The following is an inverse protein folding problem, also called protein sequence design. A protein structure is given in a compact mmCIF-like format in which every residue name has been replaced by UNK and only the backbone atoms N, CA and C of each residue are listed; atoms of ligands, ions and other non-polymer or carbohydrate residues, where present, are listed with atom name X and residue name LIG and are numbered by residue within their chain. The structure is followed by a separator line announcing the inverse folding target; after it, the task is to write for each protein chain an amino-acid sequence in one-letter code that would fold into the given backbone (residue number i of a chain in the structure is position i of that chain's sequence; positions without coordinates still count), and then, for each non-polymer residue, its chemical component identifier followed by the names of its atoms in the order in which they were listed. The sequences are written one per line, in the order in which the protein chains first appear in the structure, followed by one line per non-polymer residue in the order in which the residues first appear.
data_IF_266786612552
#
_entry.id   IF_266786612552
#
_cell.length_a   1.000
_cell.length_b   1.000
_cell.length_c   1.000
_cell.angle_alpha   90.00
_cell.angle_beta   90.00
_cell.angle_gamma   90.00
#
_symmetry.space_group_name_H-M   'P 1'
#
loop_
_entity.id
_entity.type
_entity.pdbx_description
1 polymer ?
#
# COMPACT_ATOMS: atom_id res chain seq x y z
N UNK A 1 14.13 16.31 29.84
CA UNK A 1 14.23 15.90 28.49
C UNK A 1 12.20 15.69 27.80
N UNK A 2 11.54 14.71 27.96
CA UNK A 2 10.75 15.14 27.67
C UNK A 2 9.25 16.65 27.45
N UNK A 3 9.84 17.29 28.42
CA UNK A 3 9.08 18.31 28.67
C UNK A 3 9.42 19.67 27.82
N UNK A 4 11.00 19.28 27.41
CA UNK A 4 11.35 20.24 26.70
C UNK A 4 11.19 20.28 25.21
N UNK A 5 11.05 18.66 24.86
CA UNK A 5 10.67 18.52 23.34
C UNK A 5 8.75 18.93 23.48
N UNK A 6 8.53 18.60 24.69
CA UNK A 6 7.02 18.91 24.03
C UNK A 6 7.12 20.97 24.19
N UNK A 7 7.51 21.35 24.82
CA UNK A 7 8.00 22.83 24.91
C UNK A 7 8.39 23.08 23.27
N UNK A 8 9.51 22.54 23.26
CA UNK A 8 9.65 22.80 21.32
C UNK A 8 8.83 22.20 19.93
N UNK A 9 7.90 21.50 20.25
CA UNK A 9 6.76 21.18 19.69
C UNK A 9 5.95 22.52 19.36
N UNK A 10 5.42 22.50 20.95
CA UNK A 10 4.49 23.52 20.96
C UNK A 10 4.72 24.92 20.13
N UNK A 11 6.03 25.21 20.57
CA UNK A 11 6.35 26.40 19.78
C UNK A 11 6.66 26.32 18.45
N UNK A 12 7.49 25.23 17.74
CA UNK A 12 7.14 25.00 16.12
C UNK A 12 5.35 24.94 15.22
N UNK A 13 4.52 24.50 16.20
CA UNK A 13 3.52 24.55 15.82
C UNK A 13 2.95 25.67 16.06
N UNK A 14 3.33 26.77 16.90
CA UNK A 14 2.46 28.06 17.31
C UNK A 14 3.18 29.13 15.59
N UNK A 15 4.62 28.70 15.67
CA UNK A 15 5.00 29.23 14.08
C UNK A 15 4.06 28.72 12.69
N UNK A 16 3.80 27.48 12.64
CA UNK A 16 3.10 26.65 11.90
C UNK A 16 1.76 28.10 11.57
N UNK A 17 1.10 27.67 12.68
CA UNK A 17 -0.18 28.39 12.68
C UNK A 17 0.15 29.95 12.29
N UNK A 18 1.07 30.38 12.76
CA UNK A 18 0.83 31.92 12.05
C UNK A 18 1.32 32.34 10.78
N UNK A 19 2.16 31.02 10.25
CA UNK A 19 2.28 31.07 9.22
C UNK A 19 1.18 30.69 8.01
N UNK A 20 0.33 30.31 8.47
CA UNK A 20 -0.41 29.52 7.70
C UNK A 20 -1.38 30.38 7.42
N UNK A 21 -1.87 31.05 8.81
CA UNK A 21 -2.40 32.21 9.08
C UNK A 21 -2.90 33.66 7.93
N UNK A 22 -1.14 34.18 7.80
CA UNK A 22 -0.26 35.23 7.10
C UNK A 22 -0.66 34.55 5.55
N UNK A 23 -0.22 33.13 5.16
CA UNK A 23 -0.40 32.85 4.14
C UNK A 23 -1.76 32.74 3.88
N UNK A 24 -2.82 32.02 4.42
CA UNK A 24 -4.09 32.26 3.66
C UNK A 24 -5.04 34.01 3.86
N UNK A 25 -4.35 34.57 4.52
CA UNK A 25 -4.79 35.81 4.40
C UNK A 25 -4.17 36.88 3.65
N UNK A 26 -3.26 35.87 2.55
CA UNK A 26 -2.34 37.02 1.52
C UNK A 26 -3.30 36.62 0.27
N UNK A 27 -3.46 37.90 -0.82
CA UNK A 27 -4.04 37.41 -2.09
C UNK A 27 -2.90 37.19 -2.75
N UNK A 28 -2.06 36.49 -2.33
CA UNK A 28 -0.87 35.89 -3.50
C UNK A 28 -2.13 34.80 -4.73
N UNK A 29 -2.01 35.28 -5.47
CA UNK A 29 -2.87 34.76 -6.78
C UNK A 29 -1.66 33.46 -7.10
N UNK A 30 -0.69 33.65 -6.92
CA UNK A 30 0.45 32.08 -7.56
C UNK A 30 0.22 30.66 -6.35
N UNK A 31 -0.62 31.19 -5.09
CA UNK A 31 -0.60 30.12 -4.02
C UNK A 31 -2.14 29.86 -3.85
N UNK A 32 -2.79 28.47 -5.22
CA UNK A 32 -3.97 28.19 -4.52
C UNK A 32 -4.18 27.55 -3.11
N UNK A 33 -5.57 27.31 -2.32
CA UNK A 33 -6.03 26.90 -1.39
C UNK A 33 -5.50 25.67 -0.87
N UNK A 34 -5.38 24.77 -2.11
CA UNK A 34 -4.75 23.19 -2.16
C UNK A 34 -3.37 23.53 -2.10
N UNK A 35 -2.30 24.35 -2.60
CA UNK A 35 -0.95 24.21 -2.55
C UNK A 35 -0.64 24.99 -0.94
N UNK A 36 -1.74 25.84 -0.23
CA UNK A 36 -1.43 26.06 1.12
C UNK A 36 -1.73 24.45 2.01
N UNK A 37 -2.79 23.55 1.64
CA UNK A 37 -3.13 22.59 2.56
C UNK A 37 -1.48 21.95 2.22
N UNK A 38 -1.57 21.48 1.03
CA UNK A 38 -0.31 20.69 0.61
C UNK A 38 1.01 20.72 1.56
N UNK A 39 1.53 21.99 1.42
CA UNK A 39 2.73 22.82 2.18
C UNK A 39 2.71 22.99 3.66
N UNK A 40 0.97 22.99 4.49
CA UNK A 40 1.31 22.82 5.81
C UNK A 40 1.02 21.23 6.03
N UNK A 41 0.63 20.40 5.38
CA UNK A 41 0.59 18.80 6.40
C UNK A 41 2.18 18.53 5.99
N UNK A 42 2.62 18.52 4.74
CA UNK A 42 4.48 18.34 4.51
C UNK A 42 5.12 19.28 6.25
N UNK A 43 5.00 20.17 6.39
CA UNK A 43 5.63 20.87 7.74
C UNK A 43 4.75 20.28 8.72
N UNK A 44 4.07 19.91 8.72
CA UNK A 44 3.35 19.26 10.13
C UNK A 44 3.90 17.90 9.98
N UNK A 45 4.42 16.90 8.89
CA UNK A 45 4.89 15.95 8.52
C UNK A 45 6.37 15.61 9.73
N UNK A 46 6.82 16.80 8.62
CA UNK A 46 8.33 17.06 8.93
C UNK A 46 8.81 16.84 10.62
N UNK A 47 7.68 17.85 11.66
CA UNK A 47 7.80 18.41 12.54
C UNK A 47 7.75 16.79 13.13
N UNK A 48 6.39 15.90 13.37
CA UNK A 48 5.87 14.54 13.66
C UNK A 48 7.50 13.89 13.38
N UNK A 49 7.50 13.77 12.55
CA UNK A 49 8.83 12.81 11.89
C UNK A 49 9.76 13.27 13.21
N UNK A 50 10.46 14.59 13.22
CA UNK A 50 11.43 15.27 13.96
C UNK A 50 11.30 14.37 15.33
N UNK A 51 9.80 14.46 16.21
CA UNK A 51 9.51 14.17 17.17
C UNK A 51 9.64 12.20 17.42
N UNK A 52 9.82 11.61 16.59
CA UNK A 52 9.89 10.38 16.44
C UNK A 52 11.60 9.45 16.30
N UNK A 53 11.82 11.01 17.08
CA UNK A 53 13.34 10.67 17.69
C UNK A 53 13.70 9.54 19.03
N UNK A 54 12.43 9.10 19.49
CA UNK A 54 12.67 7.37 20.46
C UNK A 54 12.58 6.03 19.32
N UNK A 55 14.23 6.56 18.20
CA UNK A 55 14.38 5.55 17.74
C UNK A 55 15.27 4.95 19.11
N UNK A 56 14.41 4.03 19.64
CA UNK A 56 14.87 2.91 20.68
C UNK A 56 16.11 2.38 20.12
N UNK A 57 17.26 3.19 20.79
CA UNK A 57 19.05 2.41 20.60
C UNK A 57 18.61 0.89 21.43
N UNK A 58 17.92 -0.05 20.44
CA UNK A 58 17.79 -1.24 20.43
C UNK A 58 18.96 -2.14 20.96
N UNK A 59 19.31 -2.45 22.01
CA UNK A 59 20.51 -3.24 22.22
C UNK A 59 20.87 -4.47 21.39
N UNK A 60 21.99 -4.78 21.35
CA UNK A 60 22.35 -5.96 20.46
C UNK A 60 22.17 -7.44 20.40
N UNK A 61 21.94 -7.53 21.66
CA UNK A 61 21.57 -9.07 22.04
C UNK A 61 19.81 -9.01 21.77
N UNK A 62 19.32 -7.84 21.74
CA UNK A 62 17.38 -8.10 21.74
C UNK A 62 17.50 -7.92 20.09
N UNK A 63 18.34 -7.51 19.44
CA UNK A 63 18.34 -7.27 17.91
C UNK A 63 18.63 -9.08 17.30
N UNK A 64 19.50 -9.21 18.23
CA UNK A 64 20.45 -10.76 17.79
C UNK A 64 19.27 -11.94 18.20
N UNK A 65 18.44 -11.91 19.60
CA UNK A 65 17.07 -12.74 19.60
C UNK A 65 15.99 -12.86 18.72
N UNK A 66 15.53 -11.15 18.01
CA UNK A 66 14.53 -11.18 17.07
C UNK A 66 15.15 -11.45 15.73
N UNK A 67 16.35 -11.63 15.33
CA UNK A 67 16.91 -12.25 14.28
C UNK A 67 17.06 -14.05 14.24
N UNK A 68 17.53 -14.71 16.02
CA UNK A 68 17.34 -15.80 16.13
C UNK A 68 15.41 -16.19 15.77
N UNK A 69 14.64 -15.54 16.29
CA UNK A 69 13.53 -16.38 15.98
C UNK A 69 12.60 -15.90 14.93
N UNK A 70 13.15 -15.19 13.87
CA UNK A 70 12.69 -14.98 12.72
C UNK A 70 13.36 -16.12 11.75
N UNK A 71 15.05 -16.49 11.91
CA UNK A 71 15.27 -17.61 11.18
C UNK A 71 14.87 -18.77 11.67
N UNK A 72 14.64 -18.95 12.73
CA UNK A 72 13.98 -20.29 13.48
C UNK A 72 12.93 -20.68 12.65
N UNK A 73 11.86 -19.21 12.60
CA UNK A 73 10.24 -19.30 12.01
C UNK A 73 10.83 -19.51 10.21
N UNK A 74 11.98 -19.07 9.46
CA UNK A 74 12.02 -19.43 8.32
C UNK A 74 12.57 -20.91 8.59
N UNK A 75 13.03 -21.94 9.01
CA UNK A 75 13.43 -23.16 9.36
C UNK A 75 12.29 -24.38 9.61
N UNK A 76 11.45 -23.68 10.48
CA UNK A 76 10.02 -24.28 10.31
C UNK A 76 9.73 -24.44 9.12
N UNK A 77 9.13 -23.41 8.38
CA UNK A 77 8.45 -22.97 7.27
C UNK A 77 8.84 -24.29 6.03
N UNK A 78 8.20 -24.65 5.49
CA UNK A 78 8.75 -25.95 4.62
C UNK A 78 8.38 -25.48 3.46
N UNK A 79 8.06 -24.18 3.24
CA UNK A 79 7.46 -23.71 1.93
C UNK A 79 8.75 -22.64 1.79
N UNK A 80 9.16 -22.55 2.31
CA UNK A 80 11.04 -21.59 2.34
C UNK A 80 10.40 -20.03 1.97
N UNK A 81 8.92 -19.80 2.02
CA UNK A 81 8.67 -18.35 1.97
C UNK A 81 8.47 -18.05 3.24
N UNK A 82 9.12 -17.16 4.19
CA UNK A 82 8.94 -16.15 4.72
C UNK A 82 8.03 -15.16 5.22
N UNK A 83 8.37 -14.33 4.17
CA UNK A 83 7.62 -13.00 4.03
C UNK A 83 5.94 -13.33 3.29
N UNK A 84 5.34 -12.31 2.76
CA UNK A 84 3.90 -12.63 2.17
C UNK A 84 4.19 -13.08 0.70
N UNK A 85 3.97 -14.48 0.12
CA UNK A 85 4.14 -14.75 -1.32
C UNK A 85 3.87 -14.30 -2.23
N UNK A 86 4.31 -13.63 -3.32
CA UNK A 86 3.60 -12.89 -4.59
C UNK A 86 2.80 -13.70 -5.66
N UNK A 87 2.73 -15.18 -5.17
CA UNK A 87 1.75 -16.05 -6.18
C UNK A 87 2.75 -16.76 -7.54
N UNK A 88 4.25 -15.62 -7.40
CA UNK A 88 4.89 -15.97 -8.86
C UNK A 88 6.43 -17.14 -7.72
N UNK A 89 6.05 -18.24 -8.67
CA UNK A 89 7.54 -19.37 -7.76
C UNK A 89 8.66 -18.91 -7.84
N UNK A 90 9.07 -18.78 -9.25
CA UNK A 90 10.52 -18.29 -9.50
C UNK A 90 10.90 -17.02 -8.65
N UNK A 91 9.68 -16.17 -8.59
CA UNK A 91 10.00 -14.59 -7.68
C UNK A 91 10.09 -15.14 -5.97
N UNK A 92 9.31 -15.68 -5.78
CA UNK A 92 8.95 -15.81 -4.32
C UNK A 92 10.39 -16.77 -3.88
N UNK A 93 11.13 -17.89 -4.74
CA UNK A 93 11.66 -18.78 -4.45
C UNK A 93 13.08 -18.01 -4.35
N UNK A 94 12.95 -16.59 -4.81
CA UNK A 94 14.52 -15.57 -5.52
C UNK A 94 14.47 -14.47 -3.75
N UNK A 95 13.06 -14.30 -3.55
CA UNK A 95 12.47 -13.27 -2.63
C UNK A 95 12.58 -13.57 -0.94
N UNK A 96 12.14 -14.83 -1.32
CA UNK A 96 11.47 -15.32 0.16
C UNK A 96 10.14 -14.50 0.42
N UNK A 97 8.95 -14.27 -0.17
CA UNK A 97 8.61 -13.53 -0.46
C UNK A 97 8.69 -12.11 -0.32
N UNK A 98 7.30 -11.59 0.09
CA UNK A 98 7.68 -9.91 0.42
C UNK A 98 7.73 -9.45 1.83
N UNK A 99 8.88 -9.03 2.47
CA UNK A 99 8.97 -8.90 3.84
C UNK A 99 8.49 -7.56 4.09
N UNK A 100 8.13 -7.15 5.50
CA UNK A 100 8.18 -6.21 6.20
C UNK A 100 9.18 -4.68 5.66
N UNK A 101 8.77 -3.68 5.81
CA UNK A 101 9.65 -2.74 5.60
C UNK A 101 10.15 -2.83 4.37
N UNK A 102 10.14 -3.65 3.25
CA UNK A 102 10.84 -3.76 2.06
C UNK A 102 10.19 -2.77 1.34
N UNK A 103 11.01 -1.95 0.54
CA UNK A 103 10.55 -1.32 -0.98
C UNK A 103 10.67 -2.04 -2.19
N UNK A 104 9.83 -2.44 -2.65
CA UNK A 104 10.13 -3.27 -4.00
C UNK A 104 9.92 -2.32 -4.99
N UNK A 105 10.55 -2.11 -6.28
CA UNK A 105 10.44 -1.72 -7.25
C UNK A 105 10.32 -2.08 -9.00
N UNK A 106 9.24 -1.88 -9.34
CA UNK A 106 8.74 -2.99 -10.63
C UNK A 106 8.94 -1.72 -11.98
N UNK A 107 10.14 -1.56 -12.17
CA UNK A 107 10.38 -0.74 -13.42
C UNK A 107 10.02 -1.59 -14.99
N UNK A 108 9.63 -1.13 -16.22
CA UNK A 108 9.48 -1.15 -17.19
C UNK A 108 8.72 0.12 -18.61
N UNK A 109 9.26 -0.21 -19.53
CA UNK A 109 8.86 0.68 -20.25
C UNK A 109 6.68 0.73 -20.58
N UNK A 110 6.27 1.49 -20.90
CA UNK A 110 4.79 1.76 -21.29
C UNK A 110 4.09 0.25 -21.98
N UNK A 111 3.33 -0.34 -21.57
CA UNK A 111 2.11 -1.80 -21.79
C UNK A 111 3.00 -2.56 -21.62
N UNK A 112 3.96 -2.86 -21.13
CA UNK A 112 4.65 -3.86 -20.64
C UNK A 112 4.28 -5.05 -19.69
N UNK A 113 3.11 -4.36 -19.25
CA UNK A 113 2.17 -5.39 -18.10
C UNK A 113 2.54 -5.18 -16.44
N UNK A 114 3.14 -3.94 -16.57
CA UNK A 114 3.51 -3.26 -15.08
C UNK A 114 2.66 -3.62 -13.69
N UNK A 115 1.44 -2.87 -14.55
CA UNK A 115 0.44 -2.74 -13.48
C UNK A 115 -0.37 -4.14 -13.38
N UNK A 116 -0.31 -5.05 -14.47
CA UNK A 116 -0.98 -6.46 -14.25
C UNK A 116 -0.25 -7.25 -13.20
N UNK A 117 1.05 -7.24 -13.49
CA UNK A 117 2.02 -8.12 -12.60
C UNK A 117 1.68 -7.30 -11.05
N UNK A 118 1.50 -6.21 -11.10
CA UNK A 118 1.39 -5.88 -9.48
C UNK A 118 -0.25 -6.12 -8.88
N UNK A 119 -0.93 -6.04 -10.17
CA UNK A 119 -2.07 -6.76 -9.75
C UNK A 119 -2.64 -7.66 -8.81
N UNK A 120 -1.55 -8.65 -9.80
CA UNK A 120 -1.15 -10.54 -9.53
C UNK A 120 -0.80 -10.61 -8.36
N UNK A 121 0.18 -9.71 -7.85
CA UNK A 121 0.99 -9.83 -6.66
C UNK A 121 0.23 -9.41 -5.58
N UNK A 122 -1.16 -8.69 -5.41
CA UNK A 122 -1.36 -8.17 -4.45
C UNK A 122 -2.66 -8.29 -4.26
N UNK A 123 -3.50 -9.56 -5.56
CA UNK A 123 -4.59 -10.10 -5.36
C UNK A 123 -3.96 -11.92 -4.56
N UNK A 124 -3.10 -12.01 -5.10
CA UNK A 124 -2.30 -13.39 -4.38
C UNK A 124 -1.69 -13.35 -2.66
N UNK A 125 -1.44 -12.09 -2.77
CA UNK A 125 -0.80 -11.89 -1.59
C UNK A 125 -2.47 -11.58 -0.38
N UNK A 126 -3.45 -11.35 -1.02
CA UNK A 126 -4.59 -11.01 -0.76
C UNK A 126 -5.25 -12.32 -0.16
N UNK A 127 -5.16 -13.39 -1.14
CA UNK A 127 -5.63 -14.61 -0.84
C UNK A 127 -5.18 -15.24 0.32
N UNK A 128 -3.44 -15.41 0.08
CA UNK A 128 -2.78 -15.96 1.22
C UNK A 128 -3.50 -15.68 2.40
N UNK A 129 -3.61 -14.22 2.60
CA UNK A 129 -3.73 -13.33 4.03
C UNK A 129 -4.86 -14.06 4.55
N UNK A 130 -6.23 -14.52 3.61
CA UNK A 130 -7.01 -14.88 3.73
C UNK A 130 -6.79 -16.50 4.25
N UNK A 131 -6.35 -17.44 3.33
CA UNK A 131 -6.29 -18.62 4.14
C UNK A 131 -5.52 -18.69 4.93
N UNK A 132 -4.31 -17.71 5.65
CA UNK A 132 -4.05 -17.91 6.57
C UNK A 132 -4.65 -17.00 7.76
N UNK A 133 -5.98 -16.67 7.82
CA UNK A 133 -6.60 -16.03 8.66
C UNK A 133 -6.34 -15.06 9.38
N UNK A 134 -5.05 -14.23 8.68
CA UNK A 134 -4.50 -12.79 9.21
C UNK A 134 -5.07 -11.82 9.41
N UNK A 135 -5.36 -10.99 10.06
CA UNK A 135 -5.68 -9.82 10.56
C UNK A 135 -4.80 -8.52 9.64
N UNK A 136 -4.90 -9.09 8.58
CA UNK A 136 -3.79 -8.24 7.25
C UNK A 136 -4.66 -8.18 6.22
N UNK A 137 -4.42 -6.85 5.73
CA UNK A 137 -5.12 -6.67 4.34
C UNK A 137 -4.37 -6.04 3.19
N UNK A 138 -3.92 -6.33 1.90
CA UNK A 138 -3.13 -5.47 0.90
C UNK A 138 -4.41 -3.74 0.48
N UNK A 139 -3.06 -3.14 0.25
CA UNK A 139 -3.53 -1.81 -0.07
C UNK A 139 -3.21 -1.43 -1.40
N UNK A 140 -4.08 -1.26 -2.57
CA UNK A 140 -3.62 -0.98 -3.65
C UNK A 140 -4.08 0.62 -4.14
N UNK A 141 -3.28 1.52 -4.35
CA UNK A 141 -3.10 2.49 -4.80
C UNK A 141 -3.19 2.98 -6.41
N UNK A 142 -4.04 3.30 -6.95
CA UNK A 142 -3.96 3.36 -8.72
C UNK A 142 -4.22 4.79 -8.98
N UNK A 143 -3.43 5.42 -9.46
CA UNK A 143 -3.21 6.40 -10.29
C UNK A 143 -3.48 6.54 -11.64
N UNK A 144 -3.44 5.34 -12.11
CA UNK A 144 -4.06 5.58 -13.71
C UNK A 144 -5.08 4.82 -14.06
N UNK A 145 -5.61 3.74 -13.27
CA UNK A 145 -6.60 3.02 -13.32
C UNK A 145 -8.16 3.04 -12.40
N UNK A 146 -9.06 3.15 -12.85
CA UNK A 146 -10.35 3.09 -11.73
C UNK A 146 -10.26 1.88 -10.70
N UNK A 147 -11.16 1.63 -9.65
CA UNK A 147 -11.45 0.38 -9.34
C UNK A 147 -12.08 -0.52 -10.29
N UNK A 148 -12.92 -0.07 -10.99
CA UNK A 148 -13.53 -0.70 -11.26
C UNK A 148 -12.82 -1.76 -12.82
N UNK A 149 -12.05 -0.85 -13.30
CA UNK A 149 -10.66 -1.66 -14.01
C UNK A 149 -9.96 -2.42 -13.85
N UNK A 150 -9.29 -1.81 -12.49
CA UNK A 150 -8.31 -3.03 -11.69
C UNK A 150 -9.62 -4.61 -11.57
N UNK A 151 -10.58 -4.15 -10.51
CA UNK A 151 -11.67 -5.46 -10.13
C UNK A 151 -11.93 -5.76 -11.50
N UNK A 152 -12.51 -5.72 -12.55
CA UNK A 152 -12.99 -6.20 -13.93
C UNK A 152 -11.28 -6.87 -14.63
N UNK A 153 -10.52 -6.60 -14.15
CA UNK A 153 -8.46 -7.24 -14.69
C UNK A 153 -9.05 -8.50 -13.91
N UNK A 154 -9.24 -8.30 -12.23
CA UNK A 154 -8.82 -9.63 -11.39
C UNK A 154 -9.58 -10.59 -11.79
N UNK A 155 -11.03 -10.42 -11.90
CA UNK A 155 -12.51 -11.37 -12.31
C UNK A 155 -11.75 -11.78 -13.47
N UNK A 156 -11.38 -11.32 -14.44
CA UNK A 156 -11.37 -11.98 -15.79
C UNK A 156 -10.61 -12.95 -15.99
N UNK A 157 -9.27 -12.70 -14.65
CA UNK A 157 -8.26 -13.33 -15.05
C UNK A 157 -8.55 -14.89 -13.95
N UNK A 158 -9.25 -14.45 -12.71
CA UNK A 158 -10.02 -15.68 -12.09
C UNK A 158 -10.88 -16.64 -12.66
N UNK A 159 -11.74 -16.10 -13.59
CA UNK A 159 -12.74 -16.42 -14.68
C UNK A 159 -12.46 -16.95 -15.87
N UNK A 160 -11.20 -16.75 -16.07
CA UNK A 160 -10.37 -16.60 -17.31
C UNK A 160 -11.26 -16.57 -18.72
N UNK A 161 -12.08 -15.37 -18.50
CA UNK A 161 -12.49 -14.79 -19.30
C UNK A 161 -12.34 -13.38 -19.67
N UNK A 162 -12.04 -13.14 -21.17
CA UNK A 162 -11.38 -11.74 -21.71
C UNK A 162 -11.94 -10.71 -21.12
N UNK A 163 -10.92 -9.81 -20.74
CA UNK A 163 -11.36 -8.54 -19.98
C UNK A 163 -12.08 -7.86 -21.21
N UNK A 164 -11.74 -7.98 -22.12
CA UNK A 164 -11.99 -6.99 -23.50
C UNK A 164 -13.91 -7.77 -24.01
N UNK A 165 -13.97 -8.81 -23.55
CA UNK A 165 -15.01 -9.40 -23.97
C UNK A 165 -16.43 -8.92 -23.13
N UNK A 166 -16.07 -8.71 -21.90
CA UNK A 166 -16.61 -8.55 -20.50
C UNK A 166 -16.82 -7.19 -20.71
N UNK A 167 -15.85 -5.84 -20.93
CA UNK A 167 -16.56 -4.52 -21.05
C UNK A 167 -17.08 -4.44 -22.70
N UNK A 168 -17.02 -5.47 -23.69
CA UNK A 168 -17.87 -4.97 -24.55
C UNK A 168 -19.37 -5.46 -24.49
N UNK A 169 -19.43 -6.65 -23.44
CA UNK A 169 -20.90 -7.51 -23.44
C UNK A 169 -20.87 -8.48 -24.34
N UNK A 170 -19.66 -8.99 -25.09
CA UNK A 170 -19.39 -10.43 -25.23
C UNK A 170 -19.18 -11.68 -25.17
N UNK A 171 -20.08 -12.00 -23.80
CA UNK A 171 -20.01 -13.58 -22.79
C UNK A 171 -21.09 -13.93 -23.39
N UNK A 172 -20.68 -15.14 -23.50
CA UNK A 172 -22.33 -16.30 -23.23
C UNK A 172 -22.76 -15.83 -21.43
N UNK A 173 -23.82 -16.27 -21.74
CA UNK A 173 -24.70 -16.94 -20.51
C UNK A 173 -24.10 -17.25 -19.65
N UNK A 174 -23.50 -18.75 -19.71
CA UNK A 174 -22.90 -19.61 -18.72
C UNK A 174 -21.42 -18.99 -18.42
N UNK A 175 -20.86 -17.46 -19.39
CA UNK A 175 -19.55 -16.76 -18.90
C UNK A 175 -20.12 -16.29 -17.91
N UNK A 176 -21.21 -15.39 -18.43
CA UNK A 176 -21.73 -14.39 -17.29
C UNK A 176 -21.90 -14.97 -15.55
N UNK A 177 -22.77 -16.31 -16.00
CA UNK A 177 -22.95 -16.93 -14.75
C UNK A 177 -21.64 -16.87 -14.27
N UNK A 178 -20.46 -17.76 -14.83
CA UNK A 178 -18.83 -18.19 -14.66
C UNK A 178 -18.42 -16.47 -13.26
N UNK A 179 -18.34 -15.13 -14.45
CA UNK A 179 -17.68 -14.62 -13.51
C UNK A 179 -19.05 -13.97 -12.56
N UNK A 180 -20.20 -14.00 -11.93
CA UNK A 180 -20.69 -14.30 -11.13
C UNK A 180 -20.79 -14.88 -9.85
N UNK A 181 -20.48 -16.00 -9.87
CA UNK A 181 -19.89 -17.06 -9.09
C UNK A 181 -18.07 -16.78 -8.67
N UNK A 182 -17.62 -16.05 -9.13
CA UNK A 182 -15.99 -15.95 -9.65
C UNK A 182 -15.83 -14.93 -8.67
N UNK A 183 -16.88 -13.48 -8.76
CA UNK A 183 -17.06 -12.69 -8.12
C UNK A 183 -17.57 -12.51 -7.02
N UNK A 184 -18.11 -13.65 -6.04
CA UNK A 184 -18.58 -13.84 -4.85
C UNK A 184 -17.63 -14.17 -4.25
N UNK A 185 -16.60 -15.38 -4.96
CA UNK A 185 -15.73 -16.00 -4.15
C UNK A 185 -14.40 -15.20 -4.12
N UNK A 186 -14.11 -14.00 -4.34
CA UNK A 186 -13.03 -13.24 -3.98
C UNK A 186 -13.42 -11.78 -3.53
N UNK A 187 -15.14 -11.95 -3.45
CA UNK A 187 -15.49 -10.44 -2.94
C UNK A 187 -15.25 -10.60 -1.29
N UNK A 188 -15.08 -11.28 -0.32
CA UNK A 188 -14.50 -11.33 0.53
C UNK A 188 -12.51 -11.03 1.03
N UNK A 189 -11.94 -11.24 -0.07
CA UNK A 189 -10.40 -10.74 0.04
C UNK A 189 -10.20 -9.10 1.03
N UNK A 190 -9.22 -9.53 1.32
CA UNK A 190 -9.14 -8.45 2.52
C UNK A 190 -7.97 -6.87 1.50
N UNK A 191 -8.36 -7.09 -0.19
CA UNK A 191 -7.87 -6.39 -0.73
C UNK A 191 -8.77 -4.71 -1.11
N UNK A 192 -7.90 -3.57 -0.56
CA UNK A 192 -8.66 -2.16 -1.06
C UNK A 192 -7.79 -1.71 -2.17
N UNK A 193 -8.61 -1.21 -2.79
CA UNK A 193 -8.49 -0.30 -3.86
C UNK A 193 -8.67 1.04 -3.48
N UNK A 194 -8.02 2.05 -3.51
CA UNK A 194 -7.92 3.42 -3.54
C UNK A 194 -7.55 3.98 -5.19
N UNK A 195 -8.68 4.84 -6.13
CA UNK A 195 -8.17 5.76 -6.99
C UNK A 195 -8.08 7.13 -7.28
N UNK A 196 -7.96 7.61 -5.63
CA UNK A 196 -7.73 9.03 -5.42
C UNK A 196 -6.82 9.66 -5.77
N UNK A 197 -7.09 10.62 -7.19
CA UNK A 197 -5.86 11.10 -7.75
C UNK A 197 -4.99 12.31 -6.90
N UNK A 198 -3.36 11.98 -6.79
CA UNK A 198 -2.64 13.13 -5.74
C UNK A 198 -2.71 12.60 -4.59
N UNK A 199 -3.14 11.20 -4.12
CA UNK A 199 -3.07 11.37 -2.85
C UNK A 199 -1.89 11.23 -1.79
N UNK A 200 -2.38 12.32 -0.55
CA UNK A 200 -1.17 12.67 0.27
C UNK A 200 -0.29 12.11 0.95
N UNK A 201 0.45 11.68 1.44
CA UNK A 201 0.92 11.17 2.58
C UNK A 201 0.22 10.94 3.66
N UNK A 202 -0.50 12.16 4.17
CA UNK A 202 -1.26 12.26 5.81
C UNK A 202 -2.29 11.64 5.57
N UNK A 203 -2.70 11.48 3.97
CA UNK A 203 -4.36 10.83 3.59
C UNK A 203 -3.90 9.33 3.74
N UNK A 204 -2.74 8.81 3.56
CA UNK A 204 -2.21 7.29 3.77
C UNK A 204 -2.21 6.75 4.87
N UNK A 205 -1.70 7.54 6.32
CA UNK A 205 -1.79 7.67 7.78
C UNK A 205 -3.14 6.98 8.45
#
# INVERSE_FOLDING_TARGET
SKLIYDLFVKRELIKISENLSYTAKSNDLDKDGKTIIEDTEKTLFDLAEKGNFNSSLIKFDEAMRQTIEMASNAYKNEEGIVGVPTGLTDLDSRLGGLHKSDLVIIAGRPSMGKTALATNIAFNAAKKIQEDSKKSSVAFFSLEMSSEQLSTRIIAEQSRIKSNDIRRGKISEEQFEQFLETSKNISELPLYIDETPAITIASLS
#
